data_IF_871136626312
#
_entry.id   IF_871136626312
#
_cell.length_a   1.000
_cell.length_b   1.000
_cell.length_c   1.000
_cell.angle_alpha   90.00
_cell.angle_beta   90.00
_cell.angle_gamma   90.00
#
_symmetry.space_group_name_H-M   'P 1'
#
loop_
_entity.id
_entity.type
_entity.pdbx_description
1 polymer ?
#
# COMPACT_ATOMS: atom_id res chain seq x y z
N UNK A 1 -11.30 -1.12 -11.59
CA UNK A 1 -10.79 -1.59 -10.67
C UNK A 1 -11.31 -3.00 -11.22
N UNK A 2 -12.34 -3.84 -11.48
CA UNK A 2 -12.19 -5.03 -11.86
C UNK A 2 -11.38 -5.79 -13.06
N UNK A 3 -10.50 -4.79 -13.36
CA UNK A 3 -9.65 -5.62 -14.68
C UNK A 3 -8.07 -5.34 -13.74
N UNK A 4 -7.98 -4.40 -12.42
CA UNK A 4 -7.05 -4.60 -11.38
C UNK A 4 -7.10 -5.72 -10.97
N UNK A 5 -8.25 -5.73 -10.26
CA UNK A 5 -8.35 -7.18 -9.42
C UNK A 5 -7.88 -8.36 -9.92
N UNK A 6 -8.30 -8.65 -11.44
CA UNK A 6 -8.06 -9.86 -12.44
C UNK A 6 -6.84 -10.15 -12.47
N UNK A 7 -5.81 -9.19 -12.31
CA UNK A 7 -4.44 -9.32 -12.60
C UNK A 7 -3.99 -9.87 -10.67
N UNK A 8 -4.54 -9.13 -10.60
CA UNK A 8 -3.61 -9.12 -8.73
C UNK A 8 -4.20 -10.51 -7.88
N UNK A 9 -5.80 -11.38 -8.45
CA UNK A 9 -5.56 -12.40 -7.90
C UNK A 9 -5.48 -13.45 -9.09
N UNK A 10 -4.43 -13.44 -9.77
CA UNK A 10 -3.72 -14.58 -10.51
C UNK A 10 -2.17 -14.96 -10.21
N UNK A 11 -1.77 -16.14 -9.52
CA UNK A 11 -0.59 -15.95 -9.17
C UNK A 11 0.82 -15.77 -10.21
N UNK A 12 0.26 -15.82 -11.80
CA UNK A 12 1.62 -15.56 -12.40
C UNK A 12 1.63 -14.18 -12.76
N UNK A 13 0.40 -12.88 -12.66
CA UNK A 13 0.62 -11.90 -13.00
C UNK A 13 0.70 -10.88 -11.22
N UNK A 14 0.47 -11.61 -10.41
CA UNK A 14 0.04 -10.65 -9.35
C UNK A 14 0.93 -9.84 -8.79
N UNK A 15 1.87 -10.60 -8.53
CA UNK A 15 3.56 -9.74 -8.02
C UNK A 15 3.89 -8.45 -8.90
N UNK A 16 4.34 -8.83 -10.57
CA UNK A 16 4.61 -7.85 -11.37
C UNK A 16 3.56 -6.91 -11.65
N UNK A 17 2.41 -7.15 -11.46
CA UNK A 17 1.56 -6.03 -11.92
C UNK A 17 1.30 -5.46 -10.60
N UNK A 18 1.61 -5.81 -9.21
CA UNK A 18 1.36 -5.06 -8.36
C UNK A 18 2.45 -3.92 -8.02
N UNK A 19 3.30 -4.70 -8.34
CA UNK A 19 4.71 -3.10 -8.18
C UNK A 19 4.67 -2.67 -9.27
N UNK A 20 4.00 -2.68 -10.27
CA UNK A 20 3.60 -1.52 -10.92
C UNK A 20 2.47 -0.76 -10.99
N UNK A 21 1.86 -1.33 -10.11
CA UNK A 21 0.32 -0.69 -9.24
C UNK A 21 1.28 0.06 -8.01
N UNK A 22 2.12 -0.12 -7.30
CA UNK A 22 2.14 0.34 -6.36
C UNK A 22 3.34 1.55 -6.44
N UNK A 23 4.28 1.97 -7.15
CA UNK A 23 5.09 2.51 -8.33
C UNK A 23 4.21 3.66 -8.65
N UNK A 24 3.52 3.38 -9.52
CA UNK A 24 2.18 4.17 -9.91
C UNK A 24 1.78 5.35 -8.59
N UNK A 25 1.12 4.66 -7.94
CA UNK A 25 0.11 4.82 -6.89
C UNK A 25 1.48 6.27 -5.78
N UNK A 26 2.62 5.26 -6.00
CA UNK A 26 3.56 6.15 -4.51
C UNK A 26 3.93 7.31 -5.81
N UNK A 27 4.15 7.53 -6.95
CA UNK A 27 4.19 8.82 -7.71
C UNK A 27 2.94 9.87 -7.42
N UNK A 28 1.90 9.56 -6.93
CA UNK A 28 0.67 10.15 -7.19
C UNK A 28 0.02 10.16 -6.07
N UNK A 29 1.13 9.72 -4.64
CA UNK A 29 0.79 10.10 -3.22
C UNK A 29 0.65 11.31 -2.75
N UNK A 30 0.88 12.23 -2.69
CA UNK A 30 1.13 13.68 -2.68
C UNK A 30 -0.42 14.09 -3.13
N UNK A 31 -0.75 13.59 -4.31
CA UNK A 31 -2.43 14.09 -4.93
C UNK A 31 -3.56 13.56 -3.78
N UNK A 32 -3.40 12.38 -2.71
CA UNK A 32 -4.03 12.31 -1.66
C UNK A 32 -4.64 12.84 -0.87
N UNK A 33 -3.94 13.55 -0.65
CA UNK A 33 -4.08 15.41 0.15
C UNK A 33 -4.60 15.92 -0.02
N UNK A 34 -5.42 15.79 -1.09
CA UNK A 34 -5.98 17.45 -1.91
C UNK A 34 -7.07 16.84 -2.77
N UNK A 35 -7.14 15.99 -3.04
CA UNK A 35 -8.28 15.68 -3.87
C UNK A 35 -9.34 14.25 -3.65
N UNK A 36 -9.99 14.18 -2.92
CA UNK A 36 -11.51 13.66 -2.02
C UNK A 36 -11.82 11.82 -3.09
N UNK A 37 -12.34 12.64 -4.11
CA UNK A 37 -12.68 11.55 -5.29
C UNK A 37 -11.22 10.51 -5.85
N UNK A 38 -9.89 11.15 -6.14
CA UNK A 38 -9.11 10.37 -6.23
C UNK A 38 -8.19 9.65 -4.93
N UNK A 39 -8.03 10.28 -3.90
CA UNK A 39 -7.69 9.81 -2.85
C UNK A 39 -8.64 8.19 -2.48
N UNK A 40 -9.64 8.82 -2.97
CA UNK A 40 -10.59 7.28 -2.68
C UNK A 40 -10.24 6.32 -3.42
N UNK A 41 -9.92 6.81 -4.92
CA UNK A 41 -9.49 5.70 -6.03
C UNK A 41 -8.49 5.15 -5.83
N UNK A 42 -7.93 6.05 -4.95
CA UNK A 42 -5.99 5.48 -4.64
C UNK A 42 -5.95 4.28 -3.68
N UNK A 43 -6.98 5.13 -2.75
CA UNK A 43 -6.80 3.74 -1.25
C UNK A 43 -7.40 2.81 -1.94
N UNK A 44 -8.19 2.59 -2.50
CA UNK A 44 -9.10 1.89 -2.97
C UNK A 44 -8.03 0.61 -3.65
N UNK A 45 -7.35 1.29 -4.72
CA UNK A 45 -5.86 0.34 -5.66
C UNK A 45 -4.82 -0.32 -4.75
N UNK A 46 -4.43 0.74 -3.72
CA UNK A 46 -3.84 0.35 -2.49
C UNK A 46 -4.18 -0.67 -2.15
N UNK A 47 -5.71 -0.77 -1.09
CA UNK A 47 -6.07 -1.98 -0.33
C UNK A 47 -6.31 -3.24 -1.77
N UNK A 48 -5.91 -3.11 -2.58
CA UNK A 48 -6.08 -4.58 -3.77
C UNK A 48 -4.83 -5.01 -3.62
N UNK A 49 -4.21 -3.99 -3.25
CA UNK A 49 -2.35 -4.44 -3.88
C UNK A 49 -2.22 -5.19 -2.01
N UNK A 50 -2.36 -4.26 -0.95
CA UNK A 50 -2.55 -5.23 0.43
C UNK A 50 -3.03 -6.52 0.23
N UNK A 51 -4.20 -6.64 -0.05
CA UNK A 51 -5.43 -8.08 -0.21
C UNK A 51 -4.57 -9.31 -0.58
N UNK A 52 -3.63 -8.61 -2.07
CA UNK A 52 -2.86 -9.66 -2.25
C UNK A 52 -1.85 -10.50 -2.14
N UNK A 53 -1.17 -9.73 -1.17
CA UNK A 53 -0.22 -10.19 -0.05
C UNK A 53 -0.35 -11.20 0.64
N UNK A 54 -1.34 -11.38 1.12
CA UNK A 54 -2.32 -12.05 1.94
C UNK A 54 -2.99 -13.18 0.91
N UNK A 55 -3.24 -12.72 -0.17
CA UNK A 55 -3.67 -14.32 -1.22
C UNK A 55 -2.14 -14.86 -1.87
N UNK A 56 -1.23 -14.08 -1.85
CA UNK A 56 0.11 -14.81 -2.19
C UNK A 56 1.47 -14.39 -1.50
N UNK A 57 1.65 -14.87 -0.65
CA UNK A 57 2.36 -14.39 0.86
C UNK A 57 3.81 -14.29 -0.18
N UNK A 58 4.12 -15.73 -0.56
CA UNK A 58 5.71 -15.77 -0.74
C UNK A 58 6.25 -14.61 -1.91
N UNK A 59 5.44 -14.49 -2.75
CA UNK A 59 6.03 -13.55 -4.01
C UNK A 59 5.35 -11.99 -3.43
N UNK A 60 4.36 -11.82 -3.61
CA UNK A 60 3.84 -10.69 -3.02
C UNK A 60 4.30 -10.22 -1.55
N UNK A 61 4.84 -10.69 -0.55
CA UNK A 61 5.43 -9.62 0.48
C UNK A 61 6.86 -9.34 0.23
N UNK A 62 7.37 -10.34 -0.69
CA UNK A 62 8.81 -9.45 -0.99
C UNK A 62 8.87 -8.26 -2.52
N UNK A 63 7.86 -8.52 -3.15
CA UNK A 63 7.26 -7.17 -3.88
C UNK A 63 6.97 -5.74 -3.02
N UNK A 64 6.55 -5.90 -1.79
CA UNK A 64 5.79 -5.24 -1.10
C UNK A 64 7.15 -4.66 -0.10
N UNK A 65 8.03 -5.24 0.11
CA UNK A 65 9.13 -5.46 1.36
C UNK A 65 9.55 -3.42 0.81
N UNK A 66 10.20 -3.69 -0.55
CA UNK A 66 11.19 -2.26 -0.66
C UNK A 66 10.09 -1.12 -0.62
N UNK A 67 8.93 -1.17 -0.72
CA UNK A 67 8.07 -0.06 -0.72
C UNK A 67 7.36 0.39 0.46
N UNK A 68 7.31 -0.69 1.51
CA UNK A 68 7.06 -0.18 2.66
C UNK A 68 7.23 0.91 3.47
N UNK A 69 8.56 0.94 3.43
CA UNK A 69 9.14 2.63 4.24
C UNK A 69 8.61 3.84 3.78
N UNK A 70 9.14 3.53 1.70
CA UNK A 70 8.18 4.86 0.91
C UNK A 70 6.97 4.92 1.58
N UNK A 71 6.00 4.33 2.19
CA UNK A 71 4.59 4.22 1.99
C UNK A 71 4.91 4.78 3.28
N UNK A 72 5.36 4.29 4.33
CA UNK A 72 4.84 4.94 5.90
C UNK A 72 5.62 6.42 5.70
N UNK A 73 6.82 6.50 5.35
CA UNK A 73 7.18 7.75 5.84
C UNK A 73 6.84 8.74 5.14
N UNK A 74 6.69 8.66 3.53
CA UNK A 74 5.79 10.01 2.01
C UNK A 74 4.63 10.20 3.27
N UNK A 75 3.89 9.25 3.76
CA UNK A 75 2.36 9.13 4.44
C UNK A 75 2.36 10.33 5.35
N UNK A 76 3.57 10.02 6.41
CA UNK A 76 3.59 10.60 7.55
C UNK A 76 3.88 12.26 7.09
N UNK A 77 4.92 12.55 6.62
CA UNK A 77 5.11 13.69 5.77
C UNK A 77 4.09 14.83 5.28
N UNK A 78 3.80 13.71 4.42
CA UNK A 78 2.77 14.42 3.64
C UNK A 78 0.92 14.97 4.51
N UNK A 79 1.15 14.15 5.56
CA UNK A 79 -0.39 14.44 6.60
C UNK A 79 0.46 15.60 7.32
N UNK A 80 1.86 16.13 7.19
CA UNK A 80 1.74 17.62 8.17
C UNK A 80 1.43 18.67 7.52
N UNK A 81 0.68 18.57 5.81
CA UNK A 81 1.03 19.89 5.32
C UNK A 81 -0.32 19.99 4.82
N UNK A 82 -1.02 18.42 4.49
CA UNK A 82 -2.00 18.46 3.32
C UNK A 82 -3.19 18.72 3.70
N UNK A 83 -3.97 19.48 3.30
CA UNK A 83 -5.45 20.11 3.39
C UNK A 83 -6.39 19.22 3.75
N UNK A 84 -6.52 17.74 3.25
CA UNK A 84 -6.92 16.18 3.78
C UNK A 84 -6.04 15.40 4.26
N UNK A 85 -5.47 15.59 5.83
CA UNK A 85 -4.60 14.68 6.11
C UNK A 85 -4.85 13.17 6.73
N UNK A 86 -6.40 13.23 6.93
CA UNK A 86 -6.78 11.98 7.16
C UNK A 86 -6.68 11.13 6.19
N UNK A 87 -6.52 11.27 4.63
CA UNK A 87 -6.58 10.28 3.59
C UNK A 87 -5.15 9.68 3.55
N UNK A 88 -4.09 9.93 4.31
CA UNK A 88 -2.87 9.17 4.81
C UNK A 88 -3.09 8.21 5.49
N UNK A 89 -3.72 8.92 7.01
CA UNK A 89 -4.01 7.61 8.11
C UNK A 89 -5.34 6.70 7.48
N UNK A 90 -5.98 6.87 6.72
CA UNK A 90 -6.45 5.54 6.09
C UNK A 90 -5.79 4.50 5.45
N UNK A 91 -4.74 5.23 4.49
CA UNK A 91 -3.59 4.20 4.14
C UNK A 91 -2.95 3.42 4.48
N UNK A 92 -2.58 4.43 6.40
CA UNK A 92 -1.44 3.61 6.95
C UNK A 92 -2.47 2.19 7.65
N UNK A 93 -3.62 3.01 7.99
CA UNK A 93 -4.36 2.02 8.85
C UNK A 93 -4.73 0.42 7.75
N UNK A 94 -5.21 0.38 6.44
CA UNK A 94 -5.42 -0.34 5.59
C UNK A 94 -3.82 -1.15 5.07
N UNK A 95 -2.42 -0.56 5.59
CA UNK A 95 -1.21 -1.21 5.59
C UNK A 95 -1.12 -2.25 6.63
N UNK A 96 -1.35 -1.14 7.82
CA UNK A 96 -1.04 -1.85 9.09
C UNK A 96 -2.33 -3.22 9.43
N UNK A 97 -3.32 -3.06 8.92
CA UNK A 97 -4.36 -3.99 9.04
C UNK A 97 -3.72 -5.48 8.41
N UNK A 98 -3.25 -4.86 7.14
CA UNK A 98 -2.62 -6.40 6.20
C UNK A 98 -1.00 -6.92 6.36
N UNK A 99 -0.26 -6.03 7.56
CA UNK A 99 0.79 -6.66 7.53
C UNK A 99 0.69 -7.02 9.15
N UNK A 100 0.26 -7.03 9.64
CA UNK A 100 0.23 -6.68 11.49
C UNK A 100 -0.81 -8.08 11.77
N UNK A 101 -1.44 -9.03 11.03
CA UNK A 101 -1.98 -9.99 11.28
C UNK A 101 -1.21 -11.29 11.87
N UNK A 102 0.40 -11.14 11.72
CA UNK A 102 1.15 -12.12 12.06
C UNK A 102 1.40 -13.17 11.27
N UNK A 103 1.19 -12.99 9.79
CA UNK A 103 1.58 -14.12 9.29
C UNK A 103 3.01 -13.79 7.99
N UNK A 104 3.29 -12.83 8.35
CA UNK A 104 4.12 -11.73 7.25
C UNK A 104 5.35 -11.30 8.29
N UNK A 105 6.40 -12.02 8.04
CA UNK A 105 6.82 -11.73 9.11
C UNK A 105 8.32 -11.18 8.39
N UNK A 106 8.57 -10.68 7.49
CA UNK A 106 9.37 -10.13 6.72
C UNK A 106 8.92 -8.62 6.67
N UNK A 107 7.75 -8.42 6.37
CA UNK A 107 6.79 -7.01 6.28
C UNK A 107 6.92 -6.33 8.00
N UNK A 108 6.59 -7.47 8.81
CA UNK A 108 6.57 -7.16 10.47
C UNK A 108 8.35 -6.65 11.10
N UNK A 109 8.91 -7.68 10.13
CA UNK A 109 10.39 -6.90 10.76
C UNK A 109 10.77 -5.43 10.25
N UNK A 110 10.74 -5.44 8.76
CA UNK A 110 10.86 -4.03 8.21
C UNK A 110 9.88 -2.61 8.64
N UNK A 111 8.52 -3.20 9.39
CA UNK A 111 7.83 -2.19 9.94
C UNK A 111 8.13 -1.54 11.39
N UNK A 112 8.90 -2.91 12.30
CA UNK A 112 8.98 -2.41 13.62
C UNK A 112 9.93 -1.61 13.98
N UNK A 113 11.50 -0.77 13.12
CA UNK A 113 12.35 0.28 13.55
C UNK A 113 10.97 1.77 12.95
N UNK A 114 9.89 1.68 12.44
CA UNK A 114 8.95 2.46 12.06
C UNK A 114 8.40 2.96 13.28
N UNK A 115 8.15 1.92 14.18
CA UNK A 115 7.48 1.79 15.52
C UNK A 115 7.96 3.05 16.82
N UNK A 116 7.52 4.68 17.16
CA UNK A 116 8.04 5.18 18.50
C UNK A 116 8.33 4.72 19.45
#
# INVERSE_FOLDING_TARGET
>A
QIVANSFLANPTTSALFATILVEYLLDRLPEMGSHVELSNLYLKLFKLVFGSVSLFAAENEQMLKPHLHKIVNSSMELAQTAKEPYNYFLLLRALFRSIGGGSHDLLYQEFLPLLP
#
